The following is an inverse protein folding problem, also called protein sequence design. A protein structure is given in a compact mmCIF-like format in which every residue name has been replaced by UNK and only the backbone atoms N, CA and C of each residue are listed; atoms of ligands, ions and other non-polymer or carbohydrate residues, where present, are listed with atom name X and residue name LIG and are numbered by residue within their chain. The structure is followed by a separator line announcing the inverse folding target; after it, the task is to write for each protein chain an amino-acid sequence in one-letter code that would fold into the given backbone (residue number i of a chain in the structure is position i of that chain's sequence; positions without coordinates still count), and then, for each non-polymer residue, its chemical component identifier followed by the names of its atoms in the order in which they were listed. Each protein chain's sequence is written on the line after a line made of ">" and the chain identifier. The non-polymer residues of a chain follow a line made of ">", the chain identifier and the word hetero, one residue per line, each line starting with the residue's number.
data_IF_043059460454
#
_entry.id   IF_043059460454
#
_cell.length_a   1.000
_cell.length_b   1.000
_cell.length_c   1.000
_cell.angle_alpha   90.00
_cell.angle_beta   90.00
_cell.angle_gamma   90.00
#
_symmetry.space_group_name_H-M   'P 1'
#
loop_
_entity.id
_entity.type
_entity.pdbx_description
1 polymer ?
#
# COMPACT_ATOMS: atom_id res chain seq x y z
N UNK A 1 1.41 -14.76 16.33
CA UNK A 1 0.39 -14.02 14.59
C UNK A 1 0.57 -12.97 14.25
N UNK A 2 1.62 -13.29 12.72
CA UNK A 2 1.81 -12.05 12.17
C UNK A 2 0.40 -11.67 11.10
N UNK A 3 0.12 -10.59 10.94
CA UNK A 3 -0.78 -9.96 10.04
C UNK A 3 -0.28 -9.48 8.79
N UNK A 4 -0.63 -9.67 7.33
CA UNK A 4 -0.50 -9.43 6.14
C UNK A 4 -1.43 -8.61 5.78
N UNK A 5 -0.94 -6.81 5.55
CA UNK A 5 -2.52 -6.39 4.86
C UNK A 5 -2.05 -5.69 3.20
N UNK A 6 -2.71 -6.18 2.66
CA UNK A 6 -2.83 -5.18 1.52
C UNK A 6 -4.05 -4.94 1.27
N UNK A 7 -4.84 -3.58 1.32
CA UNK A 7 -6.38 -3.24 1.12
C UNK A 7 -6.67 -3.21 -0.69
N UNK A 8 -5.68 -2.96 -1.20
CA UNK A 8 -6.09 -3.11 -2.38
C UNK A 8 -5.92 -4.89 -3.18
N UNK A 9 -4.85 -5.49 -2.40
CA UNK A 9 -4.68 -7.02 -3.56
C UNK A 9 -5.12 -7.88 -2.80
N UNK A 10 -5.26 -7.64 -1.43
CA UNK A 10 -4.97 -8.76 -0.21
C UNK A 10 -4.44 -10.27 -0.87
N UNK A 11 -5.01 -11.68 -0.22
CA UNK A 11 -4.50 -12.98 -1.07
C UNK A 11 -3.75 -12.52 -2.17
N UNK A 12 -4.20 -11.67 -3.55
CA UNK A 12 -3.14 -12.06 -4.81
C UNK A 12 -2.04 -11.23 -4.58
N UNK A 13 -1.84 -10.23 -3.72
CA UNK A 13 -0.11 -9.67 -3.11
C UNK A 13 0.53 -10.81 -2.12
N UNK A 14 -0.36 -10.79 -0.85
CA UNK A 14 0.75 -11.41 0.03
C UNK A 14 0.49 -12.70 0.22
N UNK A 15 -0.51 -13.57 -0.38
CA UNK A 15 -0.29 -14.99 -0.41
C UNK A 15 0.68 -15.92 -0.80
N UNK A 16 1.93 -15.38 -1.68
CA UNK A 16 2.74 -15.82 -2.14
C UNK A 16 4.04 -15.67 -1.06
N UNK A 17 3.75 -14.71 -0.84
CA UNK A 17 4.76 -14.20 0.77
C UNK A 17 4.70 -14.89 1.60
N UNK A 18 3.19 -15.36 2.34
CA UNK A 18 2.67 -15.69 3.99
C UNK A 18 2.73 -17.13 3.44
N UNK A 19 2.64 -18.25 2.45
CA UNK A 19 3.26 -19.47 2.01
C UNK A 19 4.87 -19.79 2.47
N UNK A 20 5.37 -18.73 2.49
CA UNK A 20 6.85 -18.79 3.10
C UNK A 20 7.30 -18.43 4.51
N UNK A 21 6.35 -17.97 5.37
CA UNK A 21 6.41 -17.34 6.66
C UNK A 21 5.31 -18.55 7.40
N UNK A 22 5.87 -18.64 8.90
CA UNK A 22 5.54 -19.32 9.70
C UNK A 22 4.18 -18.03 10.61
N UNK A 23 3.25 -18.53 11.30
CA UNK A 23 2.38 -18.04 11.77
C UNK A 23 1.84 -16.67 10.99
N UNK A 24 1.51 -16.99 9.98
CA UNK A 24 1.18 -15.41 9.29
C UNK A 24 -0.24 -15.71 8.71
N UNK A 25 -1.00 -14.90 8.78
CA UNK A 25 -2.93 -14.48 8.51
C UNK A 25 -2.71 -13.49 7.32
N UNK A 26 -2.89 -13.85 6.30
CA UNK A 26 -3.23 -12.48 4.90
C UNK A 26 -4.31 -12.27 5.26
N UNK A 27 -4.89 -10.70 5.31
CA UNK A 27 -6.38 -10.21 5.28
C UNK A 27 -6.80 -10.21 4.07
N UNK A 28 -7.75 -10.32 3.51
CA UNK A 28 -8.31 -10.25 2.34
C UNK A 28 -8.79 -8.37 2.01
N UNK A 29 -8.19 -8.19 0.50
CA UNK A 29 -8.59 -6.79 -0.15
C UNK A 29 -9.51 -6.36 0.44
N UNK A 30 -10.09 -4.83 0.27
CA UNK A 30 -11.01 -4.52 0.17
C UNK A 30 -12.33 -5.15 -0.23
N UNK A 31 -13.32 -4.94 0.09
CA UNK A 31 -14.45 -5.10 -0.79
C UNK A 31 -15.36 -4.17 -1.30
N UNK A 32 -14.93 -2.94 -1.00
CA UNK A 32 -15.46 -1.70 -1.35
C UNK A 32 -15.81 -1.29 -2.69
N UNK A 33 -17.19 -0.87 -3.01
CA UNK A 33 -17.11 -0.85 -4.72
C UNK A 33 -17.04 0.94 -5.01
N UNK A 34 -15.36 0.84 -4.78
CA UNK A 34 -14.80 2.42 -5.11
C UNK A 34 -13.32 1.87 -5.63
N UNK A 35 -12.35 2.40 -6.45
CA UNK A 35 -11.41 2.41 -7.11
C UNK A 35 -9.92 3.34 -6.50
N UNK A 36 -10.58 4.26 -5.15
CA UNK A 36 -10.00 4.66 -4.18
C UNK A 36 -9.21 4.36 -2.89
N UNK A 37 -7.77 3.95 -3.27
CA UNK A 37 -6.70 3.01 -2.04
C UNK A 37 -6.91 3.01 -1.40
N UNK A 38 -7.02 4.97 -0.94
CA UNK A 38 -7.18 5.45 0.59
C UNK A 38 -8.63 4.99 1.54
N UNK A 39 -9.86 5.07 0.59
CA UNK A 39 -11.17 4.28 1.07
C UNK A 39 -10.74 3.18 1.18
N UNK A 40 -9.87 2.03 0.34
CA UNK A 40 -9.66 0.81 0.47
C UNK A 40 -9.31 0.70 1.65
N UNK A 41 -8.45 1.20 2.45
CA UNK A 41 -7.29 1.18 3.34
C UNK A 41 -8.33 1.51 4.73
N UNK A 42 -8.97 2.52 4.38
CA UNK A 42 -9.95 2.80 5.30
C UNK A 42 -10.75 1.67 5.81
N UNK A 43 -11.74 0.87 4.81
CA UNK A 43 -12.71 -0.02 5.23
C UNK A 43 -11.77 -1.31 5.35
N UNK A 44 -10.57 -1.17 5.10
CA UNK A 44 -9.85 -2.79 6.19
C UNK A 44 -10.06 -2.38 7.02
N UNK A 45 -9.21 -0.90 7.62
CA UNK A 45 -8.69 -0.90 8.73
C UNK A 45 -10.21 -0.83 10.09
N UNK A 46 -11.14 -0.47 9.67
CA UNK A 46 -12.59 -0.47 9.96
C UNK A 46 -12.98 -2.27 10.05
N UNK A 47 -12.69 -2.61 9.46
CA UNK A 47 -12.66 -4.02 9.12
C UNK A 47 -11.59 -4.79 10.37
N UNK A 48 -10.80 -4.97 10.24
CA UNK A 48 -9.61 -5.38 11.25
C UNK A 48 -9.80 -5.05 13.12
N UNK A 49 -10.34 -3.37 12.90
CA UNK A 49 -10.67 -2.78 14.67
C UNK A 49 -12.06 -3.94 14.72
N UNK A 50 -12.83 -4.06 13.89
CA UNK A 50 -13.93 -4.70 14.69
C UNK A 50 -13.83 -6.10 15.12
N UNK A 51 -12.66 -6.80 14.70
CA UNK A 51 -12.73 -8.21 14.62
C UNK A 51 -12.25 -8.67 16.01
N UNK A 52 -11.76 -7.39 17.17
CA UNK A 52 -11.40 -7.83 18.98
C UNK A 52 -10.15 -8.72 18.99
N UNK A 53 -9.25 -9.08 17.63
CA UNK A 53 -8.20 -9.99 17.90
C UNK A 53 -6.81 -9.50 17.62
N UNK A 54 -5.99 -9.54 18.15
CA UNK A 54 -4.60 -8.96 18.35
C UNK A 54 -3.54 -9.64 17.69
N UNK A 55 -2.98 -9.21 17.67
CA UNK A 55 -1.37 -10.00 16.27
C UNK A 55 -0.31 -9.35 17.21
N UNK A 56 0.68 -10.13 16.99
CA UNK A 56 1.71 -9.51 17.59
C UNK A 56 2.66 -8.48 16.65
N UNK A 57 2.40 -8.32 15.25
CA UNK A 57 3.05 -7.71 13.92
C UNK A 57 1.73 -7.44 13.04
N UNK A 58 2.05 -6.18 12.73
CA UNK A 58 0.75 -6.09 11.49
C UNK A 58 1.78 -5.18 10.27
N UNK A 59 1.92 -6.05 9.11
CA UNK A 59 2.76 -5.67 8.11
C UNK A 59 1.97 -5.40 7.20
N UNK A 60 2.03 -3.84 7.23
CA UNK A 60 1.50 -3.32 5.18
C UNK A 60 2.49 -3.86 4.88
N UNK A 61 1.70 -4.57 3.57
CA UNK A 61 3.06 -4.93 2.41
C UNK A 61 2.24 -5.27 0.97
N UNK A 62 2.74 -5.64 0.31
CA UNK A 62 1.98 -5.82 -1.26
C UNK A 62 1.73 -4.36 -1.62
N UNK A 63 0.88 -4.27 -3.32
CA UNK A 63 0.15 -3.74 -3.88
C UNK A 63 0.76 -2.31 -3.90
N UNK A 64 0.23 -0.90 -3.95
CA UNK A 64 0.45 0.16 -4.20
C UNK A 64 1.19 1.05 -2.71
N UNK A 65 1.38 0.27 -1.57
CA UNK A 65 1.72 0.69 -0.38
C UNK A 65 0.77 0.94 0.88
N UNK A 66 -0.66 1.00 0.10
CA UNK A 66 -1.49 1.42 1.24
C UNK A 66 -1.77 0.46 2.13
N UNK A 67 -1.58 -0.65 2.32
CA UNK A 67 -1.37 -1.47 3.38
C UNK A 67 -0.82 -1.09 4.95
N UNK A 68 0.17 0.02 4.44
CA UNK A 68 0.41 1.03 5.45
C UNK A 68 -0.30 1.47 6.34
N UNK A 69 -1.42 1.92 6.12
CA UNK A 69 -2.14 2.91 7.10
C UNK A 69 -2.69 1.86 8.19
N UNK A 70 -3.41 1.16 7.56
CA UNK A 70 -4.04 -0.01 8.29
C UNK A 70 -3.46 -0.77 9.35
N UNK A 71 -1.79 -1.11 9.04
CA UNK A 71 -1.09 -1.62 9.85
C UNK A 71 -0.51 -0.47 11.11
N UNK A 72 -0.45 0.39 10.81
CA UNK A 72 0.45 1.32 11.96
C UNK A 72 -1.27 1.67 12.54
N UNK A 73 -2.38 1.58 11.71
CA UNK A 73 -3.74 2.17 12.87
C UNK A 73 -3.89 1.09 13.73
N UNK A 74 -3.77 -0.57 13.38
CA UNK A 74 -3.57 -1.40 14.50
C UNK A 74 -2.32 -1.25 15.53
N UNK A 75 -1.15 -0.53 15.15
CA UNK A 75 -0.53 -0.67 16.41
C UNK A 75 -0.80 0.73 16.90
N UNK A 76 -1.54 2.11 17.04
CA UNK A 76 -1.72 3.37 17.42
C UNK A 76 -3.00 2.55 17.84
N UNK A 77 -3.60 2.04 17.99
CA UNK A 77 -5.12 0.90 18.66
C UNK A 77 -4.75 0.16 19.42
N UNK A 78 -3.25 -0.09 19.71
CA UNK A 78 -3.22 -1.59 20.77
C UNK A 78 -3.55 -3.30 20.28
N UNK A 79 -4.24 -3.34 18.76
CA UNK A 79 -4.36 -4.40 18.50
C UNK A 79 -3.18 -5.21 17.87
N UNK A 80 -2.10 -4.62 17.39
CA UNK A 80 -0.88 -4.94 17.32
C UNK A 80 -0.06 -4.55 18.71
N UNK A 81 1.44 -5.62 18.47
CA UNK A 81 2.17 -4.87 19.40
C UNK A 81 3.29 -4.21 18.26
N UNK A 82 3.61 -4.17 17.51
CA UNK A 82 4.41 -3.46 16.42
C UNK A 82 3.74 -3.53 14.53
N UNK A 83 4.71 -3.02 14.21
CA UNK A 83 4.21 -2.63 12.62
C UNK A 83 5.45 -2.79 11.89
N UNK A 84 5.39 -3.67 10.36
CA UNK A 84 6.65 -3.44 9.37
C UNK A 84 5.63 -2.79 8.43
N UNK A 85 6.20 -1.33 7.54
CA UNK A 85 5.17 -0.93 6.80
C UNK A 85 6.79 -1.01 5.24
N UNK A 86 6.28 -1.45 4.42
CA UNK A 86 6.65 -1.99 3.71
C UNK A 86 6.56 -1.03 2.20
N UNK A 87 7.10 -0.34 1.80
CA UNK A 87 6.85 1.08 0.90
C UNK A 87 5.67 1.89 1.16
N UNK A 88 5.62 2.28 2.06
CA UNK A 88 4.42 3.06 2.61
C UNK A 88 4.30 3.85 1.49
N UNK A 89 2.63 4.18 1.65
CA UNK A 89 2.01 5.32 0.27
C UNK A 89 2.00 6.55 0.91
N UNK A 90 2.51 7.36 0.11
CA UNK A 90 2.78 8.61 1.12
C UNK A 90 1.41 9.39 1.08
N UNK A 91 0.32 9.20 -0.35
CA UNK A 91 -0.74 9.57 -0.37
C UNK A 91 -1.49 9.81 1.01
N UNK A 92 -1.17 9.09 2.40
CA UNK A 92 -2.01 8.61 3.35
C UNK A 92 -1.19 9.28 4.61
N UNK A 93 -0.18 10.19 4.29
CA UNK A 93 0.78 11.07 5.29
C UNK A 93 0.08 12.80 5.52
N UNK A 94 -1.27 12.88 4.66
CA UNK A 94 -0.74 14.53 4.62
C UNK A 94 0.20 15.33 4.59
N UNK A 95 1.60 14.88 4.73
CA UNK A 95 2.70 15.83 3.97
C UNK A 95 2.74 15.90 2.78
N UNK A 96 2.42 17.37 2.70
CA UNK A 96 2.82 17.80 1.48
C UNK A 96 4.16 18.14 1.03
N UNK A 97 4.94 17.97 1.90
CA UNK A 97 6.59 18.31 1.11
C UNK A 97 6.85 16.73 0.76
N UNK A 98 6.66 15.55 1.26
CA UNK A 98 7.03 14.80 0.57
C UNK A 98 6.02 13.90 -0.46
N UNK A 99 4.31 14.60 -0.39
CA UNK A 99 4.42 14.01 -1.46
C UNK A 99 4.37 14.70 -2.53
N UNK A 100 5.67 16.12 -2.86
CA UNK A 100 5.91 16.54 -3.47
C UNK A 100 6.81 16.05 -4.40
N UNK A 101 7.69 15.52 -2.92
CA UNK A 101 8.99 14.52 -3.49
C UNK A 101 8.48 13.26 -3.83
N UNK A 102 7.46 12.78 -3.55
CA UNK A 102 7.38 11.63 -4.14
C UNK A 102 6.68 11.48 -5.25
N UNK A 103 6.24 12.44 -6.53
CA UNK A 103 5.48 13.02 -7.37
C UNK A 103 6.78 13.96 -8.03
N UNK A 104 7.90 14.04 -7.88
CA UNK A 104 8.98 15.03 -8.27
C UNK A 104 9.38 14.02 -9.81
N UNK A 105 8.87 12.87 -9.81
CA UNK A 105 9.03 12.36 -10.97
C UNK A 105 8.83 13.04 -12.45
N UNK A 106 9.03 13.65 -12.84
CA UNK A 106 9.21 14.48 -14.73
C UNK A 106 8.15 14.87 -14.78
N UNK A 107 7.81 15.98 -14.98
CA UNK A 107 6.39 16.49 -15.87
C UNK A 107 6.49 15.90 -17.51
N UNK A 108 7.90 15.59 -18.02
CA UNK A 108 7.73 14.80 -19.02
C UNK A 108 6.86 12.97 -18.98
N UNK A 109 6.76 12.85 -17.61
CA UNK A 109 6.53 11.13 -17.67
C UNK A 109 4.52 11.08 -17.11
N UNK A 110 4.39 12.70 -16.81
CA UNK A 110 2.67 13.10 -16.33
C UNK A 110 2.23 13.32 -17.98
N UNK A 111 2.79 13.93 -18.40
CA UNK A 111 2.25 13.93 -20.23
C UNK A 111 2.39 12.76 -20.98
N UNK A 112 2.92 11.81 -20.81
CA UNK A 112 3.48 10.92 -21.36
C UNK A 112 2.09 9.77 -21.06
N UNK A 113 1.53 9.77 -19.63
CA UNK A 113 0.68 9.32 -18.91
C UNK A 113 -0.64 9.41 -19.36
N UNK A 114 -1.12 10.81 -19.22
CA UNK A 114 -2.04 11.66 -19.95
C UNK A 114 -2.62 10.78 -20.94
N UNK A 115 -1.34 11.19 -22.41
CA UNK A 115 -1.31 10.52 -23.67
C UNK A 115 -1.63 9.33 -24.10
N UNK A 116 -1.37 7.95 -23.00
CA UNK A 116 -1.74 6.40 -22.86
C UNK A 116 -2.96 6.95 -22.27
N UNK A 117 -3.80 7.72 -21.59
CA UNK A 117 -5.27 7.19 -20.77
C UNK A 117 -5.69 7.99 -21.27
N UNK A 118 -5.91 8.82 -22.51
CA UNK A 118 -6.78 10.07 -23.21
C UNK A 118 -7.78 8.80 -23.97
N UNK A 119 -7.61 7.65 -24.39
CA UNK A 119 -8.44 6.89 -25.14
C UNK A 119 -9.53 6.29 -23.75
N UNK A 120 -9.22 6.61 -22.95
CA UNK A 120 -10.32 5.91 -21.37
C UNK A 120 -10.82 6.65 -21.11
N UNK A 121 -10.06 7.80 -20.82
CA UNK A 121 -10.83 9.20 -20.50
C UNK A 121 -12.37 9.25 -20.46
N UNK A 122 -13.08 9.13 -21.38
CA UNK A 122 -14.75 8.79 -21.59
C UNK A 122 -15.83 8.16 -20.94
N UNK A 123 -14.89 6.92 -20.03
CA UNK A 123 -15.02 5.55 -19.49
C UNK A 123 -14.56 5.93 -17.99
N UNK A 124 -13.97 6.35 -17.93
CA UNK A 124 -13.24 7.02 -16.25
C UNK A 124 -14.07 8.47 -16.20
N UNK A 125 -14.92 9.09 -16.54
CA UNK A 125 -15.05 10.46 -16.21
C UNK A 125 -16.09 9.31 -15.81
N UNK A 126 -16.88 8.76 -16.53
CA UNK A 126 -18.69 8.13 -15.98
C UNK A 126 -17.97 7.38 -14.52
N UNK A 127 -16.75 6.96 -14.37
CA UNK A 127 -16.34 6.81 -13.16
C UNK A 127 -17.32 5.46 -12.51
N UNK A 128 -17.76 4.61 -13.42
CA UNK A 128 -18.88 3.15 -13.21
C UNK A 128 -17.94 2.28 -13.21
N UNK A 129 -17.03 2.16 -14.31
CA UNK A 129 -16.25 1.02 -14.10
C UNK A 129 -14.80 1.41 -14.44
N UNK A 130 -13.78 0.99 -13.91
CA UNK A 130 -12.32 0.66 -14.83
C UNK A 130 -11.84 -0.08 -15.68
N UNK A 131 -11.78 0.82 -17.15
CA UNK A 131 -11.20 0.55 -18.45
C UNK A 131 -10.30 -0.84 -18.29
N UNK A 132 -10.13 -2.02 -19.19
CA UNK A 132 -9.04 -2.86 -18.34
C UNK A 132 -7.74 -2.17 -19.27
N UNK A 133 -7.52 -1.67 -20.34
CA UNK A 133 -6.34 -1.19 -21.12
C UNK A 133 -5.78 -0.32 -19.96
N UNK A 134 -6.49 0.20 -18.56
CA UNK A 134 -6.01 1.31 -17.82
C UNK A 134 -5.16 0.42 -16.57
N UNK A 135 -5.19 -0.95 -16.83
CA UNK A 135 -4.01 -1.81 -15.60
C UNK A 135 -2.94 -1.44 -16.06
N UNK A 136 -2.79 -1.69 -17.32
CA UNK A 136 -1.11 -1.77 -17.76
C UNK A 136 -0.68 -0.19 -18.05
N UNK A 137 -1.04 0.31 -18.26
CA UNK A 137 -1.07 1.85 -18.01
C UNK A 137 -0.35 1.78 -16.36
N UNK A 138 -1.16 1.92 -15.25
CA UNK A 138 -0.99 1.50 -14.24
C UNK A 138 0.66 0.86 -13.95
N UNK A 139 0.51 -0.34 -14.23
CA UNK A 139 1.76 -1.21 -14.29
C UNK A 139 3.04 -1.09 -14.51
N UNK A 140 2.74 -0.36 -15.79
CA UNK A 140 3.81 0.78 -16.73
C UNK A 140 4.87 1.59 -15.73
N UNK A 141 3.86 2.05 -15.08
CA UNK A 141 4.43 3.60 -14.31
C UNK A 141 5.12 3.00 -12.62
N UNK A 142 4.72 1.53 -12.10
CA UNK A 142 5.34 0.94 -11.20
C UNK A 142 6.23 0.28 -11.46
N UNK A 143 6.70 0.10 -12.73
CA UNK A 143 7.91 -1.14 -13.05
C UNK A 143 7.99 -1.23 -14.64
N UNK A 144 9.74 -0.80 -14.80
CA UNK A 144 10.08 -1.21 -15.92
C UNK A 144 9.84 -2.45 -17.02
N UNK A 145 9.63 -3.97 -15.88
CA UNK A 145 9.58 -5.28 -16.02
C UNK A 145 8.73 -5.30 -16.80
N UNK A 146 8.51 -6.01 -18.31
CA UNK A 146 7.20 -6.42 -18.91
C UNK A 146 6.65 -7.38 -18.57
N UNK A 147 7.47 -8.38 -17.57
CA UNK A 147 7.06 -9.68 -17.66
C UNK A 147 5.67 -9.31 -15.92
N UNK A 148 6.29 -8.49 -14.96
CA UNK A 148 5.76 -7.89 -13.95
C UNK A 148 4.72 -6.83 -14.22
N UNK A 149 4.72 -6.37 -15.37
CA UNK A 149 3.75 -5.41 -15.48
C UNK A 149 2.42 -6.12 -16.17
N UNK A 150 2.52 -7.45 -16.70
CA UNK A 150 1.37 -8.04 -17.30
C UNK A 150 1.06 -8.72 -15.89
N UNK A 151 1.55 -9.28 -14.94
CA UNK A 151 1.48 -10.15 -13.80
C UNK A 151 0.60 -8.99 -13.08
N UNK A 152 1.04 -8.43 -12.74
CA UNK A 152 0.39 -7.02 -11.82
C UNK A 152 -1.21 -6.55 -12.46
N UNK A 153 -0.80 -5.88 -13.77
CA UNK A 153 -2.43 -5.17 -14.27
C UNK A 153 -3.37 -6.76 -14.07
N UNK A 154 -2.64 -8.08 -14.48
CA UNK A 154 -3.44 -9.02 -13.91
C UNK A 154 -4.72 -9.05 -12.80
N UNK A 155 -3.35 -9.21 -11.94
CA UNK A 155 -3.70 -8.75 -10.49
C UNK A 155 -4.86 -7.75 -10.11
N UNK A 156 -4.55 -6.46 -10.45
CA UNK A 156 -5.13 -5.77 -10.43
C UNK A 156 -6.65 -5.64 -11.07
N UNK A 157 -6.73 -6.08 -11.96
CA UNK A 157 -7.74 -6.17 -12.89
C UNK A 157 -9.10 -7.40 -11.93
N UNK A 158 -8.59 -8.44 -11.37
CA UNK A 158 -9.42 -9.25 -10.68
C UNK A 158 -9.50 -8.77 -9.19
N UNK A 159 -8.60 -7.98 -8.60
CA UNK A 159 -9.16 -7.11 -7.22
C UNK A 159 -10.21 -6.23 -8.10
N UNK A 160 -10.16 -5.24 -8.82
CA UNK A 160 -10.97 -4.62 -9.25
C UNK A 160 -12.55 -5.07 -9.56
N UNK A 161 -12.15 -5.95 -10.13
CA UNK A 161 -13.72 -6.52 -10.96
C UNK A 161 -14.92 -6.71 -10.13
N UNK A 162 -14.37 -7.18 -8.25
CA UNK A 162 -15.41 -7.34 -7.28
C UNK A 162 -15.75 -6.17 -7.12
N UNK A 163 -15.33 -4.73 -7.35
CA UNK A 163 -15.32 -3.24 -6.38
C UNK A 163 -16.59 -2.97 -7.63
N UNK A 164 -16.68 -3.35 -8.92
CA UNK A 164 -17.55 -2.76 -9.59
C UNK A 164 -18.82 -3.48 -9.80
N UNK A 165 -19.87 -2.42 -10.00
CA UNK A 165 -19.80 -0.82 -10.32
C UNK A 165 -19.85 -0.24 -9.61
N UNK A 166 -18.70 1.15 -9.56
CA UNK A 166 -18.50 1.63 -8.22
C UNK A 166 -19.37 2.50 -7.87
N UNK A 167 -20.15 2.79 -6.40
CA UNK A 167 -20.67 3.65 -6.13
C UNK A 167 -19.97 4.61 -6.14
N UNK A 168 -20.67 5.83 -6.53
CA UNK A 168 -20.12 7.17 -6.58
C UNK A 168 -20.29 7.93 -5.59
N UNK A 169 -21.74 7.42 -4.71
CA UNK A 169 -22.15 8.30 -3.88
C UNK A 169 -20.90 8.12 -2.26
N UNK A 170 -20.22 6.60 -2.14
CA UNK A 170 -19.14 6.79 -1.38
C UNK A 170 -18.07 8.00 -1.65
N UNK A 171 -17.61 8.37 -0.90
CA UNK A 171 -16.47 9.47 -0.38
C UNK A 171 -15.25 9.38 -1.37
N UNK A 172 -14.66 10.23 -1.92
CA UNK A 172 -12.94 10.35 -2.58
C UNK A 172 -12.21 10.15 -1.58
N UNK A 173 -12.50 10.71 -0.09
CA UNK A 173 -11.74 10.79 0.95
C UNK A 173 -12.42 10.26 2.65
N UNK A 174 -11.73 9.58 3.44
CA UNK A 174 -12.35 9.02 4.93
C UNK A 174 -12.42 10.38 5.29
N UNK A 175 -13.35 10.07 6.56
CA UNK A 175 -13.59 11.52 7.74
C UNK A 175 -12.63 11.75 8.45
N UNK A 176 -12.55 13.19 8.49
CA UNK A 176 -10.55 13.25 8.80
C UNK A 176 -10.37 12.43 10.45
N UNK A 177 -11.39 11.69 11.77
CA UNK A 177 -10.65 10.87 12.13
C UNK A 177 -10.14 9.56 12.16
N UNK A 178 -11.38 8.89 10.92
CA UNK A 178 -10.17 8.08 9.92
C UNK A 178 -9.20 8.10 9.42
N UNK A 179 -9.00 9.47 8.78
CA UNK A 179 -7.70 9.77 7.71
C UNK A 179 -6.89 10.22 8.45
N UNK A 180 -7.02 10.70 9.97
CA UNK A 180 -5.92 10.51 11.13
C UNK A 180 -5.39 8.89 11.38
N UNK A 181 -6.19 8.13 11.44
CA UNK A 181 -5.76 6.88 11.96
C UNK A 181 -5.33 6.12 11.07
N UNK A 182 -5.33 6.46 9.89
CA UNK A 182 -4.69 6.18 8.49
C UNK A 182 -3.04 6.66 8.43
N UNK A 183 -2.88 7.60 8.88
CA UNK A 183 -1.45 8.15 8.79
C UNK A 183 -0.35 7.74 9.48
N UNK A 184 0.41 7.13 8.59
CA UNK A 184 1.11 6.14 9.22
C UNK A 184 2.21 6.78 9.61
N UNK A 185 2.58 8.05 8.77
CA UNK A 185 3.59 8.69 9.05
C UNK A 185 3.73 9.30 10.31
N UNK A 186 2.16 10.16 10.82
CA UNK A 186 2.33 9.98 12.66
C UNK A 186 2.77 9.18 13.01
N UNK A 187 2.05 7.89 12.83
CA UNK A 187 2.35 6.70 13.71
C UNK A 187 3.66 6.14 14.12
N UNK A 188 4.76 6.42 13.15
CA UNK A 188 6.23 5.82 12.96
C UNK A 188 6.57 7.34 13.18
N UNK A 189 6.51 8.40 13.45
CA UNK A 189 6.65 9.60 14.72
C UNK A 189 6.92 9.60 15.87
N UNK A 190 5.94 8.80 16.41
CA UNK A 190 5.79 8.48 17.82
C UNK A 190 6.21 7.37 18.43
N UNK A 191 7.39 8.14 19.32
CA UNK A 191 8.24 7.35 20.23
C UNK A 191 8.10 6.01 20.95
N UNK A 192 6.95 6.06 21.26
CA UNK A 192 6.17 5.27 21.98
C UNK A 192 5.00 3.48 21.38
N UNK A 193 5.15 4.27 19.74
CA UNK A 193 4.90 2.76 19.33
C UNK A 193 5.90 2.06 18.23
N UNK A 194 6.22 0.94 18.16
CA UNK A 194 6.91 0.16 17.47
C UNK A 194 6.72 -0.04 15.73
N UNK A 195 7.04 0.92 15.35
CA UNK A 195 6.81 1.40 13.89
C UNK A 195 7.80 1.61 13.08
N UNK A 196 8.05 0.04 12.18
CA UNK A 196 9.47 0.00 11.16
C UNK A 196 9.13 0.53 9.77
N UNK A 197 9.59 1.81 9.12
CA UNK A 197 9.43 1.67 7.57
C UNK A 197 10.45 1.15 7.23
N UNK A 198 10.27 0.36 5.84
CA UNK A 198 11.13 -0.44 4.65
C UNK A 198 10.88 0.16 3.72
N UNK A 199 12.10 1.02 3.00
CA UNK A 199 11.77 1.37 1.71
C UNK A 199 12.70 0.65 0.55
N UNK A 200 12.23 0.04 -0.57
CA UNK A 200 13.11 -0.27 -1.46
C UNK A 200 14.36 0.53 -2.23
N UNK A 201 15.05 -0.26 -2.99
CA UNK A 201 16.16 0.59 -3.36
C UNK A 201 15.80 1.81 -4.11
N UNK A 202 14.72 1.42 -4.99
CA UNK A 202 14.19 2.29 -5.98
C UNK A 202 13.41 3.76 -5.71
N UNK A 203 13.16 3.39 -4.05
CA UNK A 203 12.50 4.34 -3.07
C UNK A 203 12.94 4.97 -1.78
N UNK A 204 14.58 4.74 -2.11
CA UNK A 204 15.44 5.16 -0.97
C UNK A 204 15.75 6.50 -1.09
N UNK A 205 15.43 7.19 -1.98
CA UNK A 205 15.35 8.66 -2.44
C UNK A 205 14.23 9.43 -1.02
N UNK A 206 13.46 8.57 -0.06
CA UNK A 206 12.71 9.31 0.72
C UNK A 206 13.31 9.12 2.04
N UNK A 207 14.24 8.55 2.05
CA UNK A 207 14.70 7.87 3.37
C UNK A 207 15.47 9.25 4.03
N UNK A 208 16.31 10.24 3.77
CA UNK A 208 16.32 11.07 4.04
C UNK A 208 15.57 12.22 4.04
N UNK A 209 14.35 12.50 3.96
CA UNK A 209 12.92 13.58 3.99
C UNK A 209 12.67 13.12 5.20
N UNK A 210 12.46 11.24 5.26
CA UNK A 210 11.77 10.86 6.66
C UNK A 210 12.70 10.96 7.66
N UNK A 211 13.84 10.81 7.36
CA UNK A 211 15.01 10.88 8.96
C UNK A 211 14.86 12.24 9.32
N UNK A 212 14.33 13.20 8.37
CA UNK A 212 14.45 15.17 8.84
C UNK A 212 13.13 14.94 9.58
N UNK A 213 12.09 14.14 9.50
CA UNK A 213 11.16 14.69 10.15
C UNK A 213 10.87 13.67 11.80
N UNK A 214 11.75 12.74 11.58
CA UNK A 214 11.94 11.51 12.80
C UNK A 214 13.41 11.04 12.61
N UNK A 215 14.24 12.29 13.52
CA UNK A 215 14.87 11.44 13.84
C UNK A 215 15.62 10.66 14.74
N UNK A 216 16.10 9.74 14.53
CA UNK A 216 16.86 7.89 14.85
C UNK A 216 15.28 7.29 15.00
N UNK A 217 13.82 7.54 14.46
CA UNK A 217 12.99 6.56 14.26
C UNK A 217 13.08 5.55 12.97
N UNK A 218 12.87 4.15 13.22
CA UNK A 218 13.33 2.70 12.70
C UNK A 218 13.01 2.83 11.30
N UNK A 219 13.96 3.22 10.25
CA UNK A 219 14.04 3.04 8.94
C UNK A 219 14.72 2.00 8.15
N UNK A 220 14.42 1.01 7.16
CA UNK A 220 15.33 0.57 6.60
C UNK A 220 15.25 0.76 5.17
N UNK A 221 16.42 0.67 4.55
CA UNK A 221 16.62 0.82 3.16
C UNK A 221 17.04 -0.71 2.44
N UNK A 222 16.29 -1.56 2.18
CA UNK A 222 16.06 -2.76 1.65
C UNK A 222 17.03 -2.91 0.37
N UNK A 223 17.67 -4.14 -0.50
CA UNK A 223 18.56 -4.04 -1.44
C UNK A 223 18.09 -4.72 -2.79
N UNK A 224 16.25 -4.35 -2.98
CA UNK A 224 15.51 -4.69 -3.87
C UNK A 224 14.41 -3.22 -4.23
N UNK A 225 13.98 -3.55 -5.41
CA UNK A 225 12.95 -2.73 -5.39
C UNK A 225 11.64 -3.20 -4.94
N UNK A 226 10.55 -1.98 -5.26
CA UNK A 226 9.58 -2.09 -5.07
C UNK A 226 9.01 -3.52 -5.95
N UNK A 227 7.53 -3.56 -5.36
CA UNK A 227 6.57 -4.50 -5.95
C UNK A 227 7.36 -6.38 -6.06
N UNK A 228 8.67 -6.38 -4.60
CA UNK A 228 9.03 -7.97 -3.99
C UNK A 228 8.60 -8.53 -3.85
N UNK A 229 7.09 -8.26 -3.86
CA UNK A 229 6.12 -9.54 -3.61
C UNK A 229 5.53 -9.73 -4.39
N UNK A 230 5.82 -9.88 -5.68
CA UNK A 230 5.38 -10.24 -6.81
C UNK A 230 7.12 -10.24 -7.46
N UNK A 231 7.83 -10.22 -7.37
CA UNK A 231 9.16 -10.34 -8.43
C UNK A 231 9.78 -11.69 -7.49
N UNK A 232 9.89 -11.29 -6.34
CA UNK A 232 10.75 -12.32 -5.45
C UNK A 232 9.93 -12.34 -3.93
N UNK A 233 8.75 -13.13 -3.69
CA UNK A 233 8.16 -12.91 -2.66
C UNK A 233 8.85 -14.01 -1.78
N UNK A 234 10.07 -14.91 -1.89
CA UNK A 234 10.61 -15.53 -1.09
C UNK A 234 11.91 -14.39 -0.42
N UNK A 235 12.17 -13.88 -1.07
CA UNK A 235 13.19 -12.93 -0.48
C UNK A 235 13.06 -12.46 0.34
N UNK A 236 11.24 -11.55 0.06
CA UNK A 236 10.22 -10.53 0.79
C UNK A 236 10.32 -11.30 2.84
N UNK A 237 9.65 -12.90 2.31
CA UNK A 237 9.48 -13.46 2.97
C UNK A 237 10.55 -13.56 4.31
N UNK A 238 11.92 -14.44 3.48
CA UNK A 238 12.92 -14.56 4.29
C UNK A 238 13.37 -13.29 5.40
N UNK A 239 13.13 -11.85 4.40
CA UNK A 239 13.72 -10.37 5.22
C UNK A 239 12.77 -10.19 6.63
N UNK A 240 11.40 -10.67 6.18
CA UNK A 240 10.42 -10.37 7.03
C UNK A 240 10.31 -11.52 8.49
N UNK A 241 10.87 -12.31 8.35
CA UNK A 241 10.63 -13.89 9.54
C UNK A 241 11.83 -13.07 9.91
N UNK A 242 13.38 -12.89 8.83
CA UNK A 242 14.50 -12.34 9.57
C UNK A 242 14.53 -11.16 10.90
N UNK A 243 13.94 -10.34 10.61
CA UNK A 243 13.78 -8.88 11.20
C UNK A 243 12.41 -8.97 12.42
N UNK A 244 11.50 -10.26 12.73
CA UNK A 244 10.82 -10.40 13.47
C UNK A 244 11.37 -11.85 14.35
N UNK A 245 12.62 -12.36 14.03
CA UNK A 245 13.27 -13.12 15.22
C UNK A 245 14.05 -12.45 16.52
#
# INVERSE_FOLDING_TARGET
>A
MILLIDPQFGDRSCDAVAEHMDDVQVWPASTLHREIGIMQANQVLASLKSTSKHCDTAIGAGGTGFGAGPAAGLVRSGQAKRAILVDPAIALTHDVELTKIDSETSYADYQQSIEKMAPFLPELDKGTYFPSGVYRIFAEELTPDPDLQGRLATIWQQAEEKRQPYDQTIPLQPDPESSEELNWLHAWMDSGLDVTVWLSANRARLADPLRERAPGRPLVIQPWDSLIWLSDPVRLAHALTTALS
#
